data_IF_698045903796
#
_entry.id   IF_698045903796
#
_cell.length_a   1.000
_cell.length_b   1.000
_cell.length_c   1.000
_cell.angle_alpha   90.00
_cell.angle_beta   90.00
_cell.angle_gamma   90.00
#
_symmetry.space_group_name_H-M   'P 1'
#
loop_
_entity.id
_entity.type
_entity.pdbx_description
1 polymer ?
#
# COMPACT_ATOMS: atom_id res chain seq x y z
N UNK A 1 16.61 -21.15 8.83
CA UNK A 1 15.49 -20.44 7.70
C UNK A 1 15.77 -19.18 7.63
N UNK A 2 15.64 -18.32 7.09
CA UNK A 2 15.83 -17.32 6.88
C UNK A 2 14.68 -16.53 7.37
N UNK A 3 14.37 -15.28 8.07
CA UNK A 3 13.07 -14.89 8.60
C UNK A 3 12.00 -14.64 7.66
N UNK A 4 12.38 -14.18 6.24
CA UNK A 4 11.79 -13.86 4.92
C UNK A 4 10.58 -15.71 5.09
N UNK A 5 11.17 -16.80 5.17
CA UNK A 5 10.95 -18.12 4.70
C UNK A 5 9.26 -17.89 5.51
N UNK A 6 9.51 -17.87 6.61
CA UNK A 6 8.82 -17.93 8.10
C UNK A 6 6.90 -17.05 7.90
N UNK A 7 7.93 -15.62 7.52
CA UNK A 7 6.84 -15.07 6.94
C UNK A 7 6.03 -14.94 5.79
N UNK A 8 6.50 -15.14 4.65
CA UNK A 8 5.64 -16.13 3.34
C UNK A 8 5.21 -17.56 4.07
N UNK A 9 5.42 -18.08 4.51
CA UNK A 9 4.59 -19.47 5.17
C UNK A 9 3.33 -19.21 5.54
N UNK A 10 3.82 -18.20 6.53
CA UNK A 10 2.58 -17.63 7.69
C UNK A 10 1.69 -16.82 6.67
N UNK A 11 1.73 -15.92 5.54
CA UNK A 11 1.26 -15.25 5.09
C UNK A 11 0.53 -15.96 4.02
N UNK A 12 0.93 -17.59 3.37
CA UNK A 12 0.12 -18.21 2.62
C UNK A 12 -0.64 -19.23 3.16
N UNK A 13 -0.29 -19.33 4.87
CA UNK A 13 -1.05 -20.01 5.45
C UNK A 13 -2.29 -19.16 5.74
N UNK A 14 -2.02 -18.09 6.18
CA UNK A 14 -3.45 -17.55 6.90
C UNK A 14 -4.15 -16.96 5.72
N UNK A 15 -3.82 -16.94 4.24
CA UNK A 15 -4.80 -16.73 2.86
C UNK A 15 -4.79 -17.59 2.80
N UNK A 16 -5.09 -18.92 2.99
CA UNK A 16 -5.17 -20.01 2.28
C UNK A 16 -6.51 -20.36 3.05
N UNK A 17 -6.30 -20.50 4.33
CA UNK A 17 -7.45 -20.63 5.72
C UNK A 17 -8.37 -19.48 4.98
N UNK A 18 -7.80 -18.04 5.16
CA UNK A 18 -9.47 -17.27 4.65
C UNK A 18 -9.94 -17.38 3.52
N UNK A 19 -9.31 -17.60 2.38
CA UNK A 19 -10.16 -18.51 1.63
C UNK A 19 -10.85 -19.47 1.28
N UNK A 20 -10.39 -20.51 2.12
CA UNK A 20 -11.12 -21.77 2.36
C UNK A 20 -12.55 -21.59 3.35
N UNK A 21 -12.46 -20.52 4.38
CA UNK A 21 -13.38 -19.86 5.27
C UNK A 21 -14.25 -19.27 4.09
N UNK A 22 -14.18 -18.46 3.74
CA UNK A 22 -14.40 -17.31 3.04
C UNK A 22 -15.16 -18.13 1.42
N UNK A 23 -14.68 -19.00 0.96
CA UNK A 23 -15.02 -19.92 -0.21
C UNK A 23 -16.57 -21.22 -0.06
N UNK A 24 -15.91 -21.87 1.22
CA UNK A 24 -16.65 -23.19 1.62
C UNK A 24 -17.93 -22.57 2.34
N UNK A 25 -17.48 -21.64 3.29
CA UNK A 25 -18.33 -21.39 4.56
C UNK A 25 -19.02 -20.49 4.72
N UNK A 26 -19.42 -19.84 3.81
CA UNK A 26 -19.81 -18.54 3.76
C UNK A 26 -21.50 -17.87 3.05
N UNK A 27 -22.25 -17.65 3.92
CA UNK A 27 -23.57 -17.66 3.47
C UNK A 27 -23.35 -16.59 2.00
N UNK A 28 -24.70 -16.68 1.22
CA UNK A 28 -24.31 -15.50 0.22
C UNK A 28 -25.33 -14.20 0.82
N UNK A 29 -24.65 -13.23 0.98
CA UNK A 29 -24.72 -11.87 0.98
C UNK A 29 -26.28 -11.06 0.24
N UNK A 30 -27.11 -9.55 0.42
CA UNK A 30 -27.96 -9.30 -0.29
C UNK A 30 -27.38 -9.10 -1.29
N UNK A 31 -25.63 -9.13 -1.67
CA UNK A 31 -25.29 -8.35 -2.96
C UNK A 31 -24.50 -9.99 -3.51
N UNK A 32 -24.33 -10.26 -4.65
CA UNK A 32 -23.49 -11.16 -5.41
C UNK A 32 -22.11 -11.22 -4.89
N UNK A 33 -21.96 -10.43 -4.23
CA UNK A 33 -20.29 -10.04 -4.73
C UNK A 33 -19.90 -9.91 -2.70
N UNK A 34 -20.69 -10.07 -1.84
CA UNK A 34 -20.62 -9.92 -0.48
C UNK A 34 -20.95 -11.63 -0.04
N UNK A 35 -20.14 -11.99 0.82
CA UNK A 35 -20.06 -13.22 1.73
C UNK A 35 -19.75 -12.59 3.30
N UNK A 36 -20.76 -13.45 3.70
CA UNK A 36 -21.00 -12.78 5.34
C UNK A 36 -20.86 -14.35 6.47
N UNK A 37 -19.82 -14.38 7.09
CA UNK A 37 -19.68 -15.38 8.12
C UNK A 37 -20.00 -15.16 9.66
N UNK A 38 -20.43 -15.26 10.28
CA UNK A 38 -20.35 -15.33 11.28
C UNK A 38 -21.13 -13.50 12.16
N UNK A 39 -21.64 -13.14 10.87
CA UNK A 39 -22.01 -11.51 10.85
C UNK A 39 -21.33 -10.49 10.49
N UNK A 40 -19.77 -10.77 9.97
CA UNK A 40 -18.78 -10.18 8.96
C UNK A 40 -18.74 -10.42 7.39
N UNK A 41 -19.31 -8.96 7.32
CA UNK A 41 -19.31 -9.09 5.52
C UNK A 41 -17.51 -9.64 5.28
N UNK A 42 -17.18 -9.74 3.68
CA UNK A 42 -16.06 -10.32 3.51
C UNK A 42 -15.73 -8.82 2.60
N UNK A 43 -16.51 -7.96 2.73
CA UNK A 43 -15.85 -6.06 2.10
C UNK A 43 -15.22 -5.70 3.43
N UNK A 44 -15.86 -5.78 4.58
CA UNK A 44 -15.24 -4.66 5.98
C UNK A 44 -14.17 -5.64 6.14
N UNK A 45 -14.26 -7.12 6.31
CA UNK A 45 -12.80 -7.89 6.46
C UNK A 45 -11.89 -7.11 5.30
N UNK A 46 -11.94 -7.38 4.10
CA UNK A 46 -10.97 -7.03 2.93
C UNK A 46 -10.64 -5.73 3.27
N UNK A 47 -11.50 -4.88 3.23
CA UNK A 47 -11.14 -3.80 3.92
C UNK A 47 -10.34 -3.16 4.80
N UNK A 48 -10.86 -3.70 5.90
CA UNK A 48 -9.92 -3.62 7.40
C UNK A 48 -8.60 -4.64 6.97
N UNK A 49 -8.66 -5.66 6.37
CA UNK A 49 -6.81 -6.18 6.12
C UNK A 49 -5.98 -5.50 5.61
N UNK A 50 -6.95 -4.98 4.16
CA UNK A 50 -6.17 -4.29 3.92
C UNK A 50 -5.38 -2.73 4.50
N UNK A 51 -6.04 -2.06 5.28
CA UNK A 51 -5.89 -1.07 6.06
C UNK A 51 -4.27 -2.03 6.93
N UNK A 52 -4.85 -2.67 7.63
CA UNK A 52 -3.61 -3.15 8.72
C UNK A 52 -2.55 -3.47 7.78
N UNK A 53 -2.68 -4.06 6.69
CA UNK A 53 -1.54 -4.90 5.47
C UNK A 53 -1.01 -2.87 5.53
N UNK A 54 -1.15 -2.42 4.46
CA UNK A 54 -0.64 -0.76 4.40
C UNK A 54 -0.31 -0.07 5.67
N UNK A 55 -0.65 -0.20 6.42
CA UNK A 55 -0.64 0.32 7.99
C UNK A 55 0.93 -0.19 8.57
N UNK A 56 0.61 -1.48 8.77
CA UNK A 56 1.78 -2.38 9.06
C UNK A 56 3.08 -2.74 8.28
N UNK A 57 3.00 -1.84 6.70
CA UNK A 57 3.96 -1.99 5.51
C UNK A 57 4.67 -0.58 5.90
N UNK A 58 3.62 0.55 6.38
CA UNK A 58 4.37 1.52 6.44
C UNK A 58 4.78 1.80 7.96
N UNK A 59 4.60 1.38 9.15
CA UNK A 59 5.32 1.15 10.23
C UNK A 59 6.37 0.70 10.03
N UNK A 60 6.61 -0.54 9.64
CA UNK A 60 7.79 -1.34 9.45
C UNK A 60 8.25 -0.66 8.46
N UNK A 61 8.22 -0.12 7.13
CA UNK A 61 9.00 0.87 6.08
C UNK A 61 9.63 1.93 7.15
N UNK A 62 8.68 2.31 8.55
CA UNK A 62 9.54 3.96 9.28
C UNK A 62 10.29 3.20 10.06
N UNK A 63 10.49 2.53 10.67
CA UNK A 63 11.58 1.68 11.69
C UNK A 63 12.55 1.00 10.87
N UNK A 64 12.66 0.58 9.45
CA UNK A 64 13.53 0.16 8.67
C UNK A 64 14.26 1.40 8.25
N UNK A 65 13.51 2.58 8.24
CA UNK A 65 14.35 3.86 7.57
C UNK A 65 14.92 4.36 8.90
N UNK A 66 14.38 4.30 10.00
CA UNK A 66 14.76 4.71 10.73
C UNK A 66 16.21 4.27 11.47
N UNK A 67 15.94 3.23 10.94
CA UNK A 67 17.53 1.97 11.64
C UNK A 67 18.43 2.11 10.25
N UNK A 68 18.07 2.12 9.51
CA UNK A 68 18.99 1.99 8.32
C UNK A 68 19.73 3.50 7.41
N UNK A 69 18.97 4.24 7.91
CA UNK A 69 19.26 6.02 7.76
C UNK A 69 19.99 5.69 6.04
N UNK A 70 19.85 4.77 4.95
CA UNK A 70 20.60 5.16 3.43
C UNK A 70 20.22 6.41 2.67
N UNK A 71 21.06 7.32 3.11
CA UNK A 71 21.52 8.89 2.80
C UNK A 71 22.79 8.53 1.66
N UNK A 72 23.29 7.52 1.01
CA UNK A 72 23.99 7.44 -0.02
C UNK A 72 23.49 8.03 -0.97
N UNK A 73 22.36 7.57 -1.79
CA UNK A 73 21.86 8.60 -2.87
C UNK A 73 21.37 10.40 -2.80
N UNK A 74 20.35 10.37 -1.75
CA UNK A 74 20.37 11.74 -1.61
C UNK A 74 21.34 12.52 -1.50
N UNK A 75 22.34 12.54 -0.61
CA UNK A 75 23.57 13.15 -0.08
C UNK A 75 24.42 12.88 -1.64
N UNK A 76 24.31 12.06 -2.67
CA UNK A 76 24.90 12.27 -4.12
C UNK A 76 24.56 13.15 -5.22
N UNK A 77 22.96 12.60 -5.23
CA UNK A 77 22.13 13.53 -6.11
C UNK A 77 20.81 14.32 -5.50
N UNK A 78 20.67 14.72 -4.70
CA UNK A 78 20.13 15.46 -3.98
C UNK A 78 18.87 16.47 -5.08
N UNK A 79 18.72 16.48 -6.15
CA UNK A 79 18.09 17.07 -7.11
C UNK A 79 17.64 15.85 -8.00
N UNK A 80 18.38 15.22 -8.32
CA UNK A 80 17.32 13.48 -8.82
C UNK A 80 16.66 13.02 -8.12
N UNK A 81 16.83 12.80 -6.55
CA UNK A 81 16.25 12.58 -5.53
C UNK A 81 15.10 13.19 -5.70
N UNK A 82 14.88 15.13 -5.28
CA UNK A 82 13.63 15.37 -5.37
C UNK A 82 13.15 15.33 -6.59
N UNK A 83 13.67 15.42 -7.48
CA UNK A 83 12.89 15.02 -8.87
C UNK A 83 11.95 13.50 -8.92
N UNK A 84 13.27 12.75 -8.57
CA UNK A 84 12.38 11.07 -8.22
C UNK A 84 11.18 11.32 -7.13
N UNK A 85 11.09 11.69 -5.98
CA UNK A 85 10.31 12.33 -5.19
C UNK A 85 8.86 12.76 -5.66
N UNK A 86 9.72 13.52 -6.48
CA UNK A 86 7.95 14.50 -6.94
C UNK A 86 7.79 13.52 -7.73
N UNK A 87 8.30 12.82 -8.79
CA UNK A 87 7.50 11.80 -9.86
C UNK A 87 6.81 11.16 -9.76
N UNK A 88 7.22 10.66 -8.70
CA UNK A 88 6.85 8.94 -8.29
C UNK A 88 5.46 9.77 -7.02
N UNK A 89 5.44 10.70 -6.27
CA UNK A 89 4.15 10.90 -5.83
C UNK A 89 3.04 11.69 -7.08
N UNK A 90 3.25 12.47 -8.03
CA UNK A 90 2.30 12.70 -9.06
C UNK A 90 2.47 11.89 -9.79
N UNK A 91 2.55 10.86 -10.80
CA UNK A 91 2.30 10.03 -11.33
C UNK A 91 1.35 9.03 -10.74
N UNK A 92 2.09 8.37 -9.86
CA UNK A 92 0.73 7.36 -8.52
C UNK A 92 -0.44 7.89 -8.25
N UNK A 93 -0.67 9.05 -7.69
CA UNK A 93 -1.79 9.77 -7.73
C UNK A 93 -2.61 10.50 -8.95
N UNK A 94 -1.73 10.57 -9.91
CA UNK A 94 -2.31 10.81 -11.16
C UNK A 94 -3.28 10.23 -12.04
N UNK A 95 -2.64 8.78 -12.05
CA UNK A 95 -3.34 7.53 -12.52
C UNK A 95 -4.80 7.41 -11.61
N UNK A 96 -4.79 7.26 -10.09
CA UNK A 96 -6.11 7.15 -9.41
C UNK A 96 -7.16 8.47 -9.73
N UNK A 97 -6.19 9.78 -9.84
CA UNK A 97 -7.43 10.50 -10.41
C UNK A 97 -7.75 11.01 -11.73
N UNK A 98 -6.97 10.41 -12.90
CA UNK A 98 -7.31 10.07 -13.90
C UNK A 98 -8.53 9.21 -14.04
N UNK A 99 -8.09 8.01 -13.21
CA UNK A 99 -9.24 7.32 -13.16
C UNK A 99 -10.66 7.50 -12.52
N UNK A 100 -10.81 7.90 -11.87
CA UNK A 100 -11.91 8.78 -10.82
C UNK A 100 -12.48 9.67 -11.71
N UNK A 101 -11.77 10.59 -12.71
CA UNK A 101 -12.47 11.64 -13.53
C UNK A 101 -13.24 11.06 -14.66
N UNK A 102 -12.23 9.72 -15.38
CA UNK A 102 -12.96 8.95 -16.38
C UNK A 102 -14.54 8.12 -15.61
N UNK A 103 -14.24 7.70 -14.27
CA UNK A 103 -15.76 7.23 -13.86
C UNK A 103 -17.01 8.14 -13.70
N UNK A 104 -16.55 9.41 -14.53
CA UNK A 104 -17.84 10.56 -14.38
C UNK A 104 -17.23 11.87 -12.96
N UNK A 105 -16.96 11.16 -11.66
CA UNK A 105 -16.85 12.25 -10.99
C UNK A 105 -15.87 13.37 -11.55
N UNK A 106 -16.78 14.78 -10.81
CA UNK A 106 -16.51 16.11 -11.17
C UNK A 106 -15.27 16.88 -11.00
N UNK A 107 -14.49 17.47 -10.95
CA UNK A 107 -13.64 18.39 -10.44
C UNK A 107 -13.99 18.70 -9.84
N UNK A 108 -13.51 18.57 -8.90
CA UNK A 108 -14.36 19.39 -7.24
C UNK A 108 -13.01 19.79 -5.98
N UNK A 109 -13.70 20.95 -5.46
CA UNK A 109 -12.33 21.29 -4.11
C UNK A 109 -11.79 19.71 -3.52
N UNK A 110 -13.27 18.78 -3.24
CA UNK A 110 -12.95 17.51 -2.44
C UNK A 110 -11.86 16.94 -3.01
N UNK A 111 -12.09 16.87 -4.84
CA UNK A 111 -11.14 15.74 -5.80
C UNK A 111 -9.73 16.19 -5.65
N UNK A 112 -9.47 17.43 -5.56
CA UNK A 112 -8.30 18.22 -5.52
C UNK A 112 -7.37 17.87 -4.12
N UNK A 113 -8.33 18.02 -2.83
CA UNK A 113 -8.10 17.70 -1.55
C UNK A 113 -7.25 16.12 -1.42
N UNK A 114 -8.52 15.05 -1.87
CA UNK A 114 -7.97 13.73 -2.05
C UNK A 114 -7.05 13.32 -2.82
N UNK A 115 -6.63 14.37 -4.31
CA UNK A 115 -5.53 13.91 -4.72
C UNK A 115 -4.09 14.55 -4.15
N UNK A 116 -4.27 15.27 -3.23
CA UNK A 116 -3.05 15.73 -2.61
C UNK A 116 -3.04 14.89 -1.41
N UNK A 117 -4.10 14.27 -0.66
CA UNK A 117 -3.79 13.17 0.05
C UNK A 117 -2.43 12.09 -0.33
N UNK A 118 -3.41 12.00 -1.51
CA UNK A 118 -2.74 10.37 -1.92
C UNK A 118 -1.38 10.86 -2.75
N UNK A 119 -0.79 12.18 -3.49
CA UNK A 119 0.56 12.61 -3.34
C UNK A 119 1.29 12.66 -2.34
N UNK A 120 0.73 12.86 -0.96
CA UNK A 120 1.89 12.79 -0.11
C UNK A 120 1.93 11.58 0.65
N UNK A 121 1.03 10.76 0.41
CA UNK A 121 1.14 9.20 0.49
C UNK A 121 2.19 8.50 -0.20
N UNK A 122 1.98 9.15 -1.37
CA UNK A 122 3.01 8.01 -2.28
C UNK A 122 4.57 8.80 -2.43
N UNK A 123 4.57 9.89 -2.07
CA UNK A 123 5.94 10.92 -1.76
C UNK A 123 6.38 10.32 -0.75
N UNK A 124 5.93 10.06 0.48
CA UNK A 124 6.37 9.65 1.81
C UNK A 124 6.62 8.03 1.81
N UNK A 125 5.79 7.15 0.77
CA UNK A 125 6.14 6.02 0.77
C UNK A 125 7.16 5.75 0.18
N UNK A 126 7.95 6.65 -0.55
CA UNK A 126 8.92 6.63 -1.78
C UNK A 126 10.06 6.88 -0.84
N UNK A 127 10.24 7.87 0.39
CA UNK A 127 11.20 8.72 0.89
C UNK A 127 11.67 7.16 1.97
N UNK A 128 10.10 6.17 2.34
CA UNK A 128 10.93 5.33 3.02
C UNK A 128 11.31 4.38 2.30
N UNK A 129 11.17 4.05 1.27
CA UNK A 129 11.63 3.36 0.61
C UNK A 129 13.22 3.64 0.15
N UNK A 130 13.33 4.51 -0.15
CA UNK A 130 14.74 4.80 -0.22
C UNK A 130 15.57 4.75 0.93
N UNK A 131 15.08 5.34 2.12
CA UNK A 131 15.66 5.35 3.60
C UNK A 131 16.13 4.03 3.95
N UNK A 132 14.77 2.79 3.35
CA UNK A 132 15.44 2.11 4.15
C UNK A 132 16.20 1.03 3.30
N UNK A 133 17.04 1.58 2.31
CA UNK A 133 17.60 1.04 2.09
C UNK A 133 17.52 -0.27 0.61
N UNK A 134 16.20 0.01 0.88
CA UNK A 134 15.70 -1.47 -0.18
C UNK A 134 16.29 -0.87 -1.52
N UNK A 135 15.71 0.19 -2.17
CA UNK A 135 16.22 0.49 -3.79
C UNK A 135 17.99 0.60 -3.85
N UNK A 136 18.89 0.44 -2.81
CA UNK A 136 20.41 0.45 -2.70
C UNK A 136 19.92 -1.10 -2.95
N UNK A 137 19.85 -2.30 -2.24
CA UNK A 137 19.54 -3.43 -2.16
C UNK A 137 19.28 -4.08 -3.80
N UNK A 138 18.28 -3.30 -3.90
CA UNK A 138 17.42 -4.19 -5.11
C UNK A 138 18.38 -3.94 -6.31
N UNK A 139 19.27 -2.17 -6.50
CA UNK A 139 19.29 -1.83 -7.67
C UNK A 139 21.23 -1.97 -7.58
N UNK A 140 21.81 -2.81 -6.68
CA UNK A 140 23.15 -2.82 -6.83
C UNK A 140 23.69 -3.80 -6.68
#
# INVERSE_FOLDING_TARGET
MDLIWIFLLVGLALGGVMSAVFGVYSKAGSSSYSRSIFGFQSTELITDAVILIVGATVIFLSVVSALVKDLSYPNKKPVNFAIETLAMATFSSMTIFLMTYLRGVPFTGRTAEEFFVLFAKFGVLHILLQFSGFYSYVFS
#
